data_IF_273811939198
#
_entry.id   IF_273811939198
#
_cell.length_a   1.000
_cell.length_b   1.000
_cell.length_c   1.000
_cell.angle_alpha   90.00
_cell.angle_beta   90.00
_cell.angle_gamma   90.00
#
_symmetry.space_group_name_H-M   'P 1'
#
loop_
_entity.id
_entity.type
_entity.pdbx_description
1 polymer ?
#
# COMPACT_ATOMS: atom_id res chain seq x y z
N UNK A 1 7.84 -22.93 -0.12
CA UNK A 1 7.59 -21.13 0.07
C UNK A 1 8.25 -20.40 -1.19
N UNK A 2 7.68 -19.68 -2.31
CA UNK A 2 8.13 -19.24 -3.54
C UNK A 2 8.39 -18.54 -2.98
N UNK A 3 9.64 -17.33 -2.52
CA UNK A 3 10.14 -15.94 -2.53
C UNK A 3 11.25 -16.10 -1.91
N UNK A 4 11.62 -17.19 -0.76
CA UNK A 4 13.31 -17.18 -0.61
C UNK A 4 14.15 -17.47 -1.01
N UNK A 5 14.39 -18.12 -2.55
CA UNK A 5 15.22 -18.62 -3.36
C UNK A 5 15.75 -17.66 -4.04
N UNK A 6 14.41 -16.45 -4.55
CA UNK A 6 14.67 -15.64 -5.46
C UNK A 6 15.32 -13.93 -5.34
N UNK A 7 15.80 -14.32 -4.00
CA UNK A 7 16.24 -13.38 -3.58
C UNK A 7 17.58 -13.55 -2.66
N UNK A 8 17.62 -14.94 -2.51
CA UNK A 8 19.01 -15.37 -2.18
C UNK A 8 20.36 -15.40 -2.97
N UNK A 9 20.70 -14.84 -3.24
CA UNK A 9 21.50 -14.87 -4.36
C UNK A 9 22.77 -15.31 -3.88
N UNK A 10 23.43 -15.61 -2.67
CA UNK A 10 25.08 -16.24 -2.80
C UNK A 10 24.61 -17.40 -2.09
N UNK A 11 23.14 -18.01 -2.03
CA UNK A 11 23.25 -18.94 -1.48
C UNK A 11 23.29 -19.98 -0.56
N UNK A 12 23.06 -18.73 0.95
CA UNK A 12 23.70 -19.17 2.23
C UNK A 12 22.22 -19.34 2.85
N UNK A 13 20.98 -18.91 2.52
CA UNK A 13 19.95 -19.67 3.04
C UNK A 13 19.42 -18.32 4.12
N UNK A 14 19.98 -17.16 3.77
CA UNK A 14 19.46 -16.01 4.20
C UNK A 14 19.37 -14.80 3.30
N UNK A 15 18.51 -13.59 3.18
CA UNK A 15 18.72 -12.46 2.18
C UNK A 15 19.16 -11.44 3.03
N UNK A 16 20.04 -11.08 2.85
CA UNK A 16 20.97 -9.77 3.17
C UNK A 16 19.79 -8.63 2.23
N UNK A 17 20.39 -7.09 3.29
CA UNK A 17 19.46 -6.16 2.78
C UNK A 17 20.44 -5.32 1.27
N UNK A 18 21.61 -6.02 1.17
CA UNK A 18 22.36 -5.63 -0.18
C UNK A 18 21.42 -6.75 -1.64
N UNK A 19 21.28 -7.82 -1.17
CA UNK A 19 20.27 -8.61 -2.02
C UNK A 19 19.40 -8.06 -1.97
N UNK A 20 18.52 -7.55 -0.78
CA UNK A 20 16.89 -7.46 -1.32
C UNK A 20 17.04 -6.22 -1.99
N UNK A 21 17.85 -4.90 -1.52
CA UNK A 21 17.96 -3.75 -2.43
C UNK A 21 18.32 -3.86 -3.99
N UNK A 22 18.83 -5.32 -4.46
CA UNK A 22 19.56 -5.35 -5.40
C UNK A 22 18.08 -5.93 -6.77
N UNK A 23 17.59 -6.84 -6.24
CA UNK A 23 16.38 -7.35 -6.43
C UNK A 23 14.89 -5.91 -6.58
N UNK A 24 15.49 -4.58 -6.10
CA UNK A 24 14.24 -3.61 -5.76
C UNK A 24 13.11 -3.54 -4.74
N UNK A 25 14.01 -4.26 -4.03
CA UNK A 25 13.18 -4.50 -2.20
C UNK A 25 13.18 -3.12 -1.37
N UNK A 26 12.52 -2.45 -1.25
CA UNK A 26 11.95 -1.15 -0.28
C UNK A 26 13.07 -1.57 1.27
N UNK A 27 13.84 -0.86 1.32
CA UNK A 27 14.82 -1.05 2.93
C UNK A 27 13.68 -0.96 4.04
N UNK A 28 12.68 -0.33 3.81
CA UNK A 28 11.67 -0.38 5.04
C UNK A 28 11.12 -1.77 5.31
N UNK A 29 10.82 -2.40 4.09
CA UNK A 29 9.67 -3.69 4.02
C UNK A 29 11.02 -4.97 4.77
N UNK A 30 12.25 -4.48 4.32
CA UNK A 30 13.45 -5.32 5.13
C UNK A 30 13.48 -5.08 6.65
N UNK A 31 13.72 -3.74 7.07
CA UNK A 31 13.23 -3.45 8.66
C UNK A 31 12.31 -3.50 9.16
N UNK A 32 11.27 -4.12 8.55
CA UNK A 32 10.19 -4.34 9.07
C UNK A 32 9.65 -6.30 9.38
N UNK A 33 10.42 -7.07 8.90
CA UNK A 33 10.38 -8.28 8.58
C UNK A 33 11.94 -8.55 9.57
N UNK A 34 12.63 -8.19 9.97
CA UNK A 34 13.98 -8.30 10.58
C UNK A 34 13.58 -7.89 12.25
N UNK A 35 13.42 -9.05 12.81
CA UNK A 35 12.70 -8.95 13.90
C UNK A 35 13.77 -8.73 14.78
N UNK A 36 15.17 -9.34 14.87
CA UNK A 36 16.33 -10.14 15.43
C UNK A 36 17.41 -8.01 15.65
N UNK A 37 17.00 -7.99 14.07
CA UNK A 37 17.86 -6.38 13.87
C UNK A 37 19.42 -7.12 13.35
N UNK A 38 19.49 -8.15 13.00
CA UNK A 38 20.97 -8.57 12.89
C UNK A 38 21.25 -8.56 11.38
N UNK A 39 20.16 -7.23 10.67
CA UNK A 39 20.48 -6.96 8.69
C UNK A 39 20.78 -8.08 8.05
N UNK A 40 19.95 -9.07 8.49
CA UNK A 40 20.04 -10.20 7.56
C UNK A 40 18.56 -10.61 7.71
N UNK A 41 17.72 -11.60 6.87
CA UNK A 41 16.38 -12.12 7.00
C UNK A 41 16.35 -13.45 6.82
N UNK A 42 16.26 -14.66 7.51
CA UNK A 42 16.28 -15.64 7.99
C UNK A 42 14.75 -16.36 7.39
N UNK A 43 14.50 -17.69 6.92
CA UNK A 43 13.25 -17.99 6.53
C UNK A 43 12.51 -18.17 7.96
N UNK A 44 12.92 -18.12 9.26
CA UNK A 44 11.70 -17.86 10.39
C UNK A 44 11.18 -16.76 10.87
N UNK A 45 12.32 -15.69 10.25
CA UNK A 45 11.93 -14.26 10.00
C UNK A 45 11.24 -13.93 8.79
N UNK A 46 11.26 -14.48 7.65
CA UNK A 46 10.67 -14.41 6.59
C UNK A 46 9.17 -15.13 6.71
N UNK A 47 9.09 -16.47 6.90
CA UNK A 47 7.84 -16.78 7.94
C UNK A 47 6.85 -15.88 8.96
N UNK A 48 7.44 -15.76 9.70
CA UNK A 48 7.26 -14.56 11.16
C UNK A 48 7.09 -13.49 10.31
N UNK A 49 7.45 -12.58 9.45
CA UNK A 49 7.06 -11.80 8.89
C UNK A 49 5.43 -11.55 7.63
N UNK A 50 5.56 -13.40 6.90
CA UNK A 50 4.63 -13.40 6.71
C UNK A 50 3.74 -13.93 7.41
N UNK A 51 3.63 -14.17 8.84
CA UNK A 51 2.84 -14.50 9.57
C UNK A 51 2.20 -13.32 10.28
N UNK A 52 3.10 -12.48 10.63
CA UNK A 52 2.54 -10.90 11.25
C UNK A 52 2.07 -10.20 9.95
N UNK A 53 2.41 -10.59 8.63
CA UNK A 53 1.27 -10.38 7.45
C UNK A 53 0.08 -10.89 7.56
N UNK A 54 -0.04 -12.18 8.23
CA UNK A 54 -1.32 -12.98 7.97
C UNK A 54 -2.41 -12.17 8.90
N UNK A 55 -1.86 -11.44 9.22
CA UNK A 55 -3.35 -10.15 9.59
C UNK A 55 -3.72 -9.14 8.53
N UNK A 56 -2.85 -9.38 7.71
CA UNK A 56 -2.61 -8.15 6.19
C UNK A 56 -1.93 -9.34 4.86
N UNK A 57 -2.86 -10.37 3.96
CA UNK A 57 -2.32 -10.94 3.09
C UNK A 57 -1.73 -10.32 2.10
N UNK A 58 0.12 -10.44 1.51
CA UNK A 58 0.46 -10.04 0.36
C UNK A 58 -0.22 -9.57 -0.73
N UNK A 59 -0.92 -10.31 -1.08
CA UNK A 59 -1.94 -10.31 -1.94
C UNK A 59 -3.04 -9.04 -2.40
N UNK A 60 -3.25 -8.68 -0.74
CA UNK A 60 -4.19 -7.36 -0.26
C UNK A 60 -3.06 -6.21 -0.32
N UNK A 61 -2.33 -6.32 0.15
CA UNK A 61 -1.48 -5.37 -0.24
C UNK A 61 -1.03 -4.72 -1.61
N UNK A 62 -0.75 -5.49 -2.48
CA UNK A 62 -1.02 -5.36 -4.16
C UNK A 62 -2.16 -5.00 -4.86
N UNK A 63 -3.44 -5.82 -3.96
CA UNK A 63 -4.77 -5.19 -4.73
C UNK A 63 -5.10 -4.31 -3.77
N UNK A 64 -5.00 -3.71 -2.72
CA UNK A 64 -5.01 -2.20 -2.25
C UNK A 64 -4.25 -0.97 -2.76
N UNK A 65 -2.87 -1.37 -2.98
CA UNK A 65 -2.68 -0.86 -3.93
C UNK A 65 -2.52 -0.44 -5.45
N UNK A 66 -3.49 -1.51 -6.06
CA UNK A 66 -4.17 -1.32 -7.24
C UNK A 66 -5.24 -0.27 -7.41
N UNK A 67 -5.75 -0.39 -6.13
CA UNK A 67 -7.14 0.15 -6.15
C UNK A 67 -7.04 1.01 -5.83
N UNK A 68 -5.78 1.87 -4.82
CA UNK A 68 -5.26 3.33 -4.88
C UNK A 68 -4.88 4.10 -5.95
N UNK A 69 -4.26 3.28 -6.67
CA UNK A 69 -3.46 3.93 -8.05
C UNK A 69 -5.22 4.09 -8.96
N UNK A 70 -6.18 3.22 -8.95
CA UNK A 70 -7.48 3.87 -9.63
C UNK A 70 -7.92 4.40 -8.91
N UNK A 71 -8.32 4.75 -7.99
CA UNK A 71 -8.84 5.77 -7.01
C UNK A 71 -8.54 7.15 -7.75
N UNK A 72 -7.48 7.16 -7.05
CA UNK A 72 -6.32 8.40 -7.74
C UNK A 72 -6.36 8.48 -9.39
N UNK A 73 -6.30 8.06 -10.49
CA UNK A 73 -6.33 8.01 -11.82
C UNK A 73 -7.83 8.48 -11.81
N UNK A 74 -8.64 8.31 -11.39
CA UNK A 74 -10.52 8.21 -12.02
C UNK A 74 -10.53 10.13 -11.08
N UNK A 75 -10.16 9.99 -9.54
CA UNK A 75 -10.04 11.73 -9.33
C UNK A 75 -9.52 12.78 -9.80
N UNK A 76 -8.14 12.13 -10.62
CA UNK A 76 -7.12 13.05 -10.89
C UNK A 76 -8.01 13.57 -12.52
N UNK A 77 -8.83 12.56 -12.92
CA UNK A 77 -9.84 12.98 -14.28
C UNK A 77 -10.94 13.22 -14.21
N UNK A 78 -11.26 13.47 -12.85
CA UNK A 78 -12.54 14.58 -12.59
C UNK A 78 -11.65 15.62 -11.99
N UNK A 79 -11.10 15.91 -12.17
CA UNK A 79 -10.04 17.32 -11.73
C UNK A 79 -10.44 17.66 -9.86
N UNK A 80 -11.00 16.47 -9.31
CA UNK A 80 -10.68 16.63 -7.56
C UNK A 80 -9.70 16.72 -7.17
N UNK A 81 -8.10 16.10 -7.67
CA UNK A 81 -7.32 16.12 -7.15
C UNK A 81 -6.00 17.21 -7.57
N UNK A 82 -6.39 18.05 -8.41
CA UNK A 82 -5.71 19.19 -9.21
C UNK A 82 -5.49 20.12 -8.24
N UNK A 83 -5.34 20.26 -6.68
CA UNK A 83 -5.20 20.58 -5.56
C UNK A 83 -4.35 19.36 -4.79
N UNK A 84 -3.16 19.65 -4.78
CA UNK A 84 -2.31 18.70 -3.72
C UNK A 84 -2.45 18.48 -2.45
N UNK A 85 -3.39 18.68 -2.23
CA UNK A 85 -4.15 18.82 -0.49
C UNK A 85 -4.89 17.62 -0.96
N UNK A 86 -5.58 16.86 -1.42
CA UNK A 86 -6.11 15.62 -1.42
C UNK A 86 -5.40 14.20 -1.38
N UNK A 87 -5.10 13.30 -0.30
CA UNK A 87 -4.61 12.27 -0.33
C UNK A 87 -5.81 11.09 -0.20
N UNK A 88 -5.55 9.64 -0.82
CA UNK A 88 -6.17 8.69 -1.29
C UNK A 88 -5.28 7.79 -0.39
N UNK A 89 -5.50 6.84 0.96
CA UNK A 89 -5.08 5.33 0.97
C UNK A 89 -6.10 4.25 1.14
N UNK A 90 -5.17 3.08 1.13
CA UNK A 90 -6.20 1.84 0.74
C UNK A 90 -5.82 1.05 1.70
N UNK A 91 -7.02 1.14 2.72
CA UNK A 91 -6.33 -0.57 4.04
C UNK A 91 -7.21 -1.54 3.81
N UNK A 92 -7.25 -2.86 3.51
CA UNK A 92 -7.57 -4.17 3.34
C UNK A 92 -9.27 -3.92 2.38
N UNK A 93 -9.19 -3.13 1.39
CA UNK A 93 -9.96 -2.71 0.64
C UNK A 93 -11.26 -1.26 1.57
N UNK A 94 -10.71 -0.51 2.56
CA UNK A 94 -11.54 0.28 2.79
C UNK A 94 -10.65 2.01 2.13
N UNK A 95 -11.21 2.60 1.42
CA UNK A 95 -10.78 3.18 0.61
C UNK A 95 -10.83 4.98 1.75
N UNK A 96 -9.62 5.57 2.20
CA UNK A 96 -9.86 7.06 2.93
C UNK A 96 -9.03 7.98 1.84
N UNK A 97 -10.16 8.75 1.85
CA UNK A 97 -10.39 10.23 1.00
C UNK A 97 -10.21 10.92 2.27
N UNK A 98 -9.39 11.64 2.01
CA UNK A 98 -8.77 12.96 3.10
C UNK A 98 -8.27 14.01 2.52
N UNK A 99 -8.50 15.47 3.29
CA UNK A 99 -8.02 16.77 2.89
C UNK A 99 -8.48 17.71 2.46
N UNK A 100 -8.27 18.72 1.22
CA UNK A 100 -9.21 19.79 0.98
C UNK A 100 -9.59 19.71 -0.04
N UNK A 101 -11.05 19.86 -0.85
CA UNK A 101 -11.14 20.52 -1.78
C UNK A 101 -12.06 21.92 -2.18
N UNK A 102 -12.25 21.86 -4.01
CA UNK A 102 -12.41 23.70 -3.82
C UNK A 102 -13.40 23.80 -3.78
N UNK A 103 -14.70 22.57 -4.35
CA UNK A 103 -16.49 22.73 -3.87
C UNK A 103 -16.79 21.23 -2.93
N UNK A 104 -17.52 21.86 -2.15
CA UNK A 104 -18.24 20.88 -1.77
C UNK A 104 -18.92 19.49 -2.72
N UNK A 105 -19.25 19.66 -4.03
CA UNK A 105 -19.85 18.84 -4.76
C UNK A 105 -18.89 18.18 -5.32
N UNK A 106 -17.16 18.58 -4.75
CA UNK A 106 -16.09 17.60 -5.20
C UNK A 106 -16.73 16.42 -4.14
N UNK A 107 -16.83 16.98 -2.98
CA UNK A 107 -16.67 15.76 -1.62
C UNK A 107 -17.59 15.06 -2.27
N UNK A 108 -18.89 14.86 -2.37
CA UNK A 108 -19.63 14.18 -2.38
C UNK A 108 -19.24 13.04 -4.17
N UNK A 109 -18.84 14.06 -5.08
CA UNK A 109 -18.24 13.68 -6.39
C UNK A 109 -16.72 12.11 -6.19
N UNK A 110 -16.06 12.81 -4.68
CA UNK A 110 -15.11 11.58 -4.74
C UNK A 110 -15.35 10.62 -3.97
N UNK A 111 -16.55 10.48 -3.12
CA UNK A 111 -16.93 9.30 -2.43
C UNK A 111 -17.29 8.48 -3.36
N UNK A 112 -18.22 8.87 -4.27
CA UNK A 112 -19.17 8.09 -5.28
C UNK A 112 -18.18 7.51 -6.34
N UNK A 113 -17.37 7.99 -6.52
CA UNK A 113 -16.15 7.53 -7.52
C UNK A 113 -15.26 6.52 -6.79
N UNK A 114 -14.89 6.77 -5.73
CA UNK A 114 -14.00 6.02 -4.79
C UNK A 114 -14.92 4.27 -4.86
N UNK A 115 -16.25 4.57 -4.26
CA UNK A 115 -17.37 3.43 -4.83
C UNK A 115 -17.47 2.63 -6.06
N UNK A 116 -17.19 3.00 -6.65
CA UNK A 116 -17.59 2.76 -7.76
C UNK A 116 -16.36 2.06 -8.80
N UNK A 117 -14.97 1.98 -7.68
CA UNK A 117 -13.86 1.01 -8.29
C UNK A 117 -14.48 -0.31 -7.74
N UNK A 118 -13.65 -1.49 -8.72
CA UNK A 118 -14.01 -2.45 -8.51
C UNK A 118 -12.65 -2.98 -7.25
N UNK A 119 -13.55 -3.83 -5.67
CA UNK A 119 -12.35 -3.73 -4.76
C UNK A 119 -12.71 -3.35 -3.38
N UNK A 120 -13.35 -1.86 -3.70
CA UNK A 120 -13.92 -1.50 -2.88
C UNK A 120 -14.78 -1.85 -2.02
N UNK A 121 -14.39 -2.07 -0.49
CA UNK A 121 -16.02 -2.53 0.52
C UNK A 121 -16.15 -1.40 0.86
N UNK A 122 -15.77 -0.73 1.13
CA UNK A 122 -16.30 0.59 2.07
C UNK A 122 -15.57 2.27 1.64
N UNK A 123 -15.85 2.74 1.54
CA UNK A 123 -15.12 4.49 1.52
C UNK A 123 -15.32 5.41 3.05
N UNK A 124 -14.55 6.14 3.43
CA UNK A 124 -14.05 7.23 4.12
C UNK A 124 -13.72 8.25 3.47
N UNK A 125 -14.78 9.37 4.18
CA UNK A 125 -15.15 10.85 3.36
C UNK A 125 -14.45 11.95 4.36
N UNK A 126 -12.89 12.20 4.35
CA UNK A 126 -12.35 13.04 5.54
C UNK A 126 -12.20 14.34 4.69
N UNK A 127 -12.69 14.66 3.17
CA UNK A 127 -12.31 16.16 2.64
C UNK A 127 -13.53 16.90 3.17
N UNK A 128 -12.38 18.11 3.06
CA UNK A 128 -13.17 19.54 3.62
C UNK A 128 -13.33 20.38 2.13
N UNK A 129 -14.51 21.14 2.32
CA UNK A 129 -14.25 22.25 1.34
C UNK A 129 -13.54 23.49 1.94
N UNK A 130 -12.42 23.98 0.87
CA UNK A 130 -11.60 25.39 1.22
C UNK A 130 -13.38 25.90 1.72
N UNK A 131 -12.97 26.91 2.84
CA UNK A 131 -14.03 28.36 3.38
C UNK A 131 -13.89 29.45 2.18
#
# INVERSE_FOLDING_TARGET
>A
MPGFKTYDSNGDGKISLEEFQAHGGPVKAFHDADINRDLLLDADELANASARNERVSPGKYIEDAWITTKVKAVLLKNDIMKGLGVNVETSRGTVQLSGWVDTPDQIARAEKIALGVEGVKAVRNDLQAKP
#
